data_IF_344814853722
#
_entry.id   IF_344814853722
#
_cell.length_a   1.000
_cell.length_b   1.000
_cell.length_c   1.000
_cell.angle_alpha   90.00
_cell.angle_beta   90.00
_cell.angle_gamma   90.00
#
_symmetry.space_group_name_H-M   'P 1'
#
loop_
_entity.id
_entity.type
_entity.pdbx_description
1 polymer ?
#
# COMPACT_ATOMS: atom_id res chain seq x y z
N UNK A 1 28.41 24.33 46.27
CA UNK A 1 27.02 25.00 47.27
C UNK A 1 27.58 26.69 46.46
N UNK A 2 26.88 27.36 46.79
CA UNK A 2 26.90 28.84 46.03
C UNK A 2 27.57 28.83 44.56
N UNK A 3 26.42 29.49 44.03
CA UNK A 3 26.26 31.07 43.33
C UNK A 3 26.95 31.44 42.97
N UNK A 4 27.27 32.24 41.91
CA UNK A 4 26.13 33.38 41.45
C UNK A 4 25.75 33.12 39.38
N UNK A 5 24.42 33.77 39.34
CA UNK A 5 24.33 34.45 37.71
C UNK A 5 25.18 35.79 37.49
N UNK A 6 25.66 35.93 35.90
CA UNK A 6 25.29 36.99 35.24
C UNK A 6 25.72 37.16 33.86
N UNK A 7 24.66 37.22 33.42
CA UNK A 7 24.21 38.26 31.81
C UNK A 7 25.76 38.43 31.19
N UNK A 8 25.75 37.80 29.70
CA UNK A 8 26.30 38.82 28.65
C UNK A 8 25.14 38.98 27.47
N UNK A 9 24.75 40.31 27.20
CA UNK A 9 23.78 40.49 25.91
C UNK A 9 24.04 40.06 24.60
N UNK A 10 23.31 40.22 23.60
CA UNK A 10 23.14 40.73 22.22
C UNK A 10 21.68 41.02 22.32
N UNK A 11 21.19 42.28 22.18
CA UNK A 11 19.56 42.72 21.79
C UNK A 11 20.19 43.83 20.45
N UNK A 12 19.74 43.48 19.56
CA UNK A 12 19.97 44.55 18.71
C UNK A 12 18.44 44.96 17.18
N UNK A 13 18.45 46.33 17.37
CA UNK A 13 16.82 47.11 17.06
C UNK A 13 17.48 47.94 15.99
N UNK A 14 16.25 47.94 15.31
CA UNK A 14 14.74 48.52 15.30
C UNK A 14 13.91 48.40 13.61
N UNK A 15 12.74 47.37 13.13
CA UNK A 15 11.71 47.75 12.21
C UNK A 15 10.07 47.61 13.10
N UNK A 16 9.58 48.66 12.99
CA UNK A 16 8.30 48.95 13.82
C UNK A 16 7.20 48.45 12.75
N UNK A 17 6.31 48.00 13.10
CA UNK A 17 4.74 48.69 12.79
C UNK A 17 4.20 47.01 13.94
N UNK A 18 3.02 48.12 14.35
CA UNK A 18 1.45 47.33 15.47
C UNK A 18 1.02 45.97 14.52
N UNK A 19 0.69 44.88 15.23
CA UNK A 19 -0.79 44.83 15.25
C UNK A 19 -1.05 43.63 16.45
N UNK A 20 -2.38 43.24 16.87
CA UNK A 20 -2.47 42.54 17.67
C UNK A 20 -2.54 41.12 17.51
N UNK A 21 -1.85 39.88 17.62
CA UNK A 21 -2.32 38.57 17.54
C UNK A 21 -1.55 37.84 18.68
N UNK A 22 -2.52 37.11 19.66
CA UNK A 22 -1.96 36.40 20.13
C UNK A 22 -2.35 35.12 19.89
N UNK A 23 -1.27 34.28 19.13
CA UNK A 23 -1.59 33.02 18.61
C UNK A 23 -1.35 31.79 19.91
N UNK A 24 -2.21 31.61 20.14
CA UNK A 24 -2.40 30.39 21.67
C UNK A 24 -2.21 29.17 21.02
N UNK A 25 -0.67 28.49 20.77
CA UNK A 25 -0.51 27.80 20.36
C UNK A 25 -1.44 26.54 21.07
N UNK A 26 -2.41 26.08 20.86
CA UNK A 26 -3.01 24.79 21.13
C UNK A 26 -2.46 23.54 20.98
N UNK A 27 -1.58 23.07 21.81
CA UNK A 27 -1.20 21.41 21.99
C UNK A 27 -2.28 20.88 21.85
N UNK A 28 -2.39 19.93 21.07
CA UNK A 28 -3.71 19.01 20.95
C UNK A 28 -2.96 18.07 21.19
N UNK A 29 -2.87 17.23 22.24
CA UNK A 29 -2.52 15.86 22.95
C UNK A 29 -3.49 14.91 21.79
N UNK A 30 -2.57 14.47 20.81
CA UNK A 30 -3.08 13.54 19.38
C UNK A 30 -3.52 12.53 20.34
N UNK A 31 -4.13 11.86 21.09
CA UNK A 31 -5.17 10.21 21.40
C UNK A 31 -4.57 9.63 20.18
N UNK A 32 -2.78 8.86 20.77
CA UNK A 32 -3.24 7.88 19.34
C UNK A 32 -4.00 6.44 19.76
N UNK A 33 -5.02 6.33 18.93
CA UNK A 33 -6.17 5.49 18.87
C UNK A 33 -5.23 3.92 18.32
N UNK A 34 -4.76 3.51 18.31
CA UNK A 34 -3.58 2.02 18.27
C UNK A 34 -4.83 1.54 17.18
N UNK A 35 -4.00 1.44 16.12
CA UNK A 35 -5.25 0.66 14.72
C UNK A 35 -5.01 -1.19 15.16
N UNK A 36 -6.21 -1.32 14.89
CA UNK A 36 -6.31 -2.96 15.10
C UNK A 36 -5.67 -4.02 13.83
N UNK A 37 -4.98 -4.46 14.65
CA UNK A 37 -4.74 -5.32 13.40
C UNK A 37 -5.05 -6.51 12.73
N UNK A 38 -5.65 -6.61 11.92
CA UNK A 38 -5.92 -7.81 10.97
C UNK A 38 -4.88 -8.66 10.37
N UNK A 39 -4.82 -9.61 10.46
CA UNK A 39 -4.18 -11.02 9.77
C UNK A 39 -4.66 -11.30 8.85
N UNK A 40 -4.12 -11.67 7.84
CA UNK A 40 -4.72 -12.55 6.10
C UNK A 40 -4.69 -13.25 6.40
N UNK A 41 -6.06 -14.32 5.70
CA UNK A 41 -6.79 -15.91 6.09
C UNK A 41 -6.26 -16.49 5.25
N UNK A 42 -5.47 -15.68 3.92
CA UNK A 42 -4.96 -16.80 2.77
C UNK A 42 -3.82 -16.11 2.67
N UNK A 43 -2.79 -17.21 3.30
CA UNK A 43 -0.98 -17.00 2.58
C UNK A 43 -0.89 -16.30 1.07
N UNK A 44 -0.25 -14.97 0.99
CA UNK A 44 0.18 -14.63 -0.19
C UNK A 44 2.15 -14.04 -0.32
N UNK A 45 1.85 -13.99 -1.97
CA UNK A 45 3.19 -13.70 -2.22
C UNK A 45 3.17 -12.58 -2.62
N UNK A 46 3.94 -11.27 -2.33
CA UNK A 46 3.81 -10.17 -2.59
C UNK A 46 5.33 -9.85 -3.63
N UNK A 47 5.12 -9.22 -4.23
CA UNK A 47 6.23 -9.22 -5.62
C UNK A 47 6.24 -8.23 -6.31
N UNK A 48 7.13 -6.96 -6.09
CA UNK A 48 7.42 -5.98 -7.20
C UNK A 48 7.71 -6.01 -8.40
N UNK A 49 6.70 -5.24 -9.56
CA UNK A 49 7.27 -6.17 -10.70
C UNK A 49 7.86 -4.51 -11.74
N UNK A 50 8.98 -4.38 -12.21
CA UNK A 50 9.40 -3.36 -13.29
C UNK A 50 8.32 -3.38 -14.26
N UNK A 51 7.82 -2.24 -14.79
CA UNK A 51 7.20 -1.92 -16.07
C UNK A 51 8.44 -1.47 -16.99
N UNK A 52 9.05 -0.35 -16.72
CA UNK A 52 9.96 0.09 -17.66
C UNK A 52 10.80 -1.31 -18.29
N UNK A 53 10.69 -0.53 -19.83
CA UNK A 53 11.27 -1.72 -20.77
C UNK A 53 12.23 -0.74 -21.70
N UNK A 54 12.78 -1.71 -22.93
CA UNK A 54 13.85 -0.66 -23.45
C UNK A 54 13.25 0.43 -24.59
N UNK A 55 11.98 0.37 -24.53
CA UNK A 55 10.99 1.45 -25.33
C UNK A 55 9.84 1.84 -24.73
N UNK A 56 9.72 1.75 -23.58
CA UNK A 56 8.84 2.46 -23.15
C UNK A 56 8.86 2.43 -21.29
N UNK A 57 8.43 3.86 -20.93
CA UNK A 57 8.95 4.55 -19.63
C UNK A 57 7.17 4.25 -19.19
N UNK A 58 6.88 4.07 -17.94
CA UNK A 58 5.70 3.76 -17.16
C UNK A 58 6.20 4.68 -15.94
N UNK A 59 5.32 5.63 -15.52
CA UNK A 59 4.73 6.47 -14.03
C UNK A 59 3.60 5.42 -13.46
N UNK A 60 3.40 5.05 -12.51
CA UNK A 60 4.69 4.48 -11.89
C UNK A 60 5.42 3.69 -12.54
N UNK A 61 6.85 3.61 -12.10
CA UNK A 61 7.66 2.56 -13.57
C UNK A 61 7.60 1.62 -12.95
N UNK A 62 6.81 0.99 -11.55
CA UNK A 62 6.84 -0.39 -11.38
C UNK A 62 5.25 -0.35 -10.74
N UNK A 63 4.80 -1.99 -10.74
CA UNK A 63 3.63 -2.53 -10.15
C UNK A 63 3.54 -3.27 -8.79
N UNK A 64 2.85 -3.57 -8.08
CA UNK A 64 2.73 -4.33 -7.15
C UNK A 64 2.19 -5.32 -7.14
N UNK A 65 2.26 -6.73 -7.86
CA UNK A 65 1.60 -8.08 -7.87
C UNK A 65 1.45 -8.30 -6.22
N UNK A 66 0.16 -9.04 -6.18
CA UNK A 66 0.18 -10.22 -4.86
C UNK A 66 -0.83 -11.42 -5.59
N UNK A 67 -0.32 -12.59 -5.62
CA UNK A 67 -0.70 -14.04 -5.76
C UNK A 67 -0.69 -14.51 -4.64
N UNK A 68 -1.97 -15.67 -4.21
CA UNK A 68 -2.06 -16.48 -3.87
C UNK A 68 -0.99 -17.50 -3.55
N UNK A 69 -0.73 -18.16 -2.62
CA UNK A 69 0.63 -19.02 -2.11
C UNK A 69 0.27 -20.29 -3.18
N UNK A 70 -0.84 -20.89 -3.15
CA UNK A 70 -0.88 -21.93 -4.65
C UNK A 70 -0.84 -21.31 -5.45
N UNK A 71 -1.20 -19.92 -6.20
CA UNK A 71 -0.92 -19.72 -7.66
C UNK A 71 0.21 -19.41 -7.82
N UNK A 72 1.40 -19.00 -7.04
CA UNK A 72 2.34 -18.71 -7.12
C UNK A 72 3.49 -19.98 -7.31
N UNK A 73 2.82 -20.53 -6.26
CA UNK A 73 3.67 -22.24 -6.39
C UNK A 73 3.36 -22.63 -7.45
N UNK A 74 2.67 -22.69 -8.13
CA UNK A 74 1.96 -23.41 -9.39
C UNK A 74 2.62 -22.65 -10.86
N UNK A 75 2.54 -21.71 -10.71
CA UNK A 75 3.04 -20.87 -12.19
C UNK A 75 5.07 -20.60 -11.92
N UNK A 76 5.68 -20.85 -11.12
CA UNK A 76 6.91 -21.41 -10.54
C UNK A 76 7.34 -22.59 -10.85
N UNK A 77 6.40 -23.56 -10.90
CA UNK A 77 6.11 -24.87 -11.31
C UNK A 77 7.47 -25.81 -9.81
N UNK A 78 6.88 -25.74 -8.52
CA UNK A 78 6.89 -25.68 -7.39
C UNK A 78 5.83 -26.78 -7.38
N UNK A 79 4.72 -27.30 -7.85
CA UNK A 79 3.87 -28.11 -8.08
C UNK A 79 3.42 -28.58 -9.17
N UNK A 80 2.80 -29.60 -10.09
CA UNK A 80 2.68 -30.37 -11.35
C UNK A 80 0.93 -29.53 -11.56
N UNK A 81 0.15 -29.47 -10.19
CA UNK A 81 -1.11 -28.85 -10.46
C UNK A 81 -1.69 -27.47 -9.71
N UNK A 82 -2.06 -27.00 -9.84
CA UNK A 82 -3.07 -25.86 -9.05
C UNK A 82 -3.53 -26.39 -7.55
N UNK A 83 -2.97 -26.33 -6.46
CA UNK A 83 -3.38 -27.74 -5.14
C UNK A 83 -4.31 -25.93 -4.79
N UNK A 84 -5.67 -26.83 -4.21
CA UNK A 84 -6.19 -25.44 -3.06
C UNK A 84 -5.81 -25.02 -1.94
N UNK A 85 -5.46 -23.68 -1.57
CA UNK A 85 -5.70 -23.36 -0.37
C UNK A 85 -6.92 -23.00 0.36
N UNK A 86 -7.05 -23.28 1.03
CA UNK A 86 -8.44 -23.12 2.59
C UNK A 86 -8.53 -22.01 3.57
N UNK A 87 -9.45 -21.63 4.18
CA UNK A 87 -9.10 -20.80 5.24
C UNK A 87 -10.33 -21.14 6.04
N UNK A 88 -10.38 -20.25 7.37
CA UNK A 88 -11.53 -20.89 8.69
C UNK A 88 -11.72 -22.16 8.57
N UNK A 89 -10.96 -22.80 8.96
CA UNK A 89 -10.81 -24.26 10.21
C UNK A 89 -11.06 -25.06 8.30
N UNK A 90 -10.94 -24.92 6.91
CA UNK A 90 -10.79 -25.47 6.09
C UNK A 90 -12.69 -25.44 5.04
N UNK A 91 -13.15 -24.79 5.72
CA UNK A 91 -14.55 -24.14 5.16
C UNK A 91 -14.90 -23.61 4.22
N UNK A 92 -13.81 -22.92 3.81
CA UNK A 92 -14.08 -21.03 2.72
C UNK A 92 -12.76 -21.61 1.99
N UNK A 93 -12.56 -21.29 0.85
CA UNK A 93 -11.51 -21.35 -0.39
C UNK A 93 -11.22 -19.81 -0.19
N UNK A 94 -9.40 -19.77 -0.83
CA UNK A 94 -8.64 -18.62 -0.76
C UNK A 94 -8.64 -18.90 -2.48
N UNK A 95 -9.31 -17.29 -3.12
CA UNK A 95 -9.39 -17.23 -4.30
C UNK A 95 -8.42 -15.93 -4.76
N UNK A 96 -7.89 -16.35 -5.73
CA UNK A 96 -7.19 -14.84 -6.45
C UNK A 96 -7.70 -14.05 -7.18
N UNK A 97 -7.61 -12.60 -6.39
CA UNK A 97 -8.30 -11.75 -7.26
C UNK A 97 -7.33 -11.01 -7.99
N UNK A 98 -8.13 -10.24 -9.38
CA UNK A 98 -7.56 -10.13 -10.30
C UNK A 98 -8.17 -8.57 -10.22
N UNK A 99 -7.69 -7.20 -11.01
CA UNK A 99 -8.02 -6.55 -10.94
C UNK A 99 -7.09 -5.36 -12.21
N UNK A 100 -8.15 -4.13 -12.48
CA UNK A 100 -7.01 -3.65 -13.60
C UNK A 100 -6.15 -2.50 -12.97
N UNK A 101 -4.84 -1.90 -12.97
CA UNK A 101 -4.70 -0.71 -13.05
C UNK A 101 -4.03 0.10 -13.99
N UNK A 102 -4.06 1.47 -13.65
CA UNK A 102 -4.21 2.58 -14.43
C UNK A 102 -2.71 2.98 -14.38
N UNK A 103 -1.73 3.26 -15.45
CA UNK A 103 -0.28 4.15 -15.61
C UNK A 103 -0.66 4.48 -16.12
N UNK A 104 0.36 5.99 -16.38
CA UNK A 104 1.09 6.17 -17.73
C UNK A 104 1.99 5.48 -18.61
N UNK A 105 2.00 5.91 -19.62
CA UNK A 105 2.56 5.58 -20.80
C UNK A 105 3.67 6.27 -21.47
N UNK A 106 4.89 6.15 -21.49
CA UNK A 106 5.22 7.20 -22.96
C UNK A 106 6.66 5.94 -23.79
N UNK A 107 6.45 6.31 -24.99
CA UNK A 107 8.36 6.03 -25.27
C UNK A 107 9.36 6.67 -24.64
N UNK A 108 10.44 5.49 -24.83
CA UNK A 108 11.56 6.43 -24.06
C UNK A 108 11.94 7.98 -24.37
N UNK A 109 12.19 8.41 -23.73
CA UNK A 109 12.65 9.91 -24.07
C UNK A 109 11.52 11.28 -24.95
N UNK A 110 10.37 10.88 -25.09
CA UNK A 110 9.07 10.92 -25.48
C UNK A 110 9.17 12.29 -24.13
N UNK A 111 8.18 13.42 -24.78
CA UNK A 111 7.56 14.15 -23.96
C UNK A 111 6.11 13.83 -23.24
N UNK A 112 5.67 13.03 -24.18
CA UNK A 112 4.28 13.30 -24.02
C UNK A 112 3.56 11.82 -23.62
N UNK A 113 2.85 11.90 -22.41
CA UNK A 113 2.72 10.54 -21.42
C UNK A 113 0.75 10.41 -22.20
N UNK A 114 0.33 9.19 -22.18
CA UNK A 114 -0.82 8.97 -22.10
C UNK A 114 -1.44 7.39 -21.32
N UNK A 115 -2.36 7.95 -21.22
CA UNK A 115 -3.01 6.63 -19.96
C UNK A 115 -2.81 5.42 -20.42
N UNK A 116 -2.59 4.05 -19.64
CA UNK A 116 -2.67 3.08 -19.87
C UNK A 116 -3.09 2.29 -18.86
N UNK A 117 -4.09 0.53 -19.35
CA UNK A 117 -4.41 0.44 -18.48
C UNK A 117 -4.02 -1.37 -18.53
N UNK A 118 -3.21 -1.72 -17.17
CA UNK A 118 -2.69 -2.86 -17.24
C UNK A 118 -4.28 -4.03 -16.75
N UNK A 119 -4.44 -4.76 -17.33
CA UNK A 119 -5.42 -6.25 -17.17
C UNK A 119 -5.60 -6.95 -16.61
N UNK A 120 -6.27 -7.87 -15.70
CA UNK A 120 -5.78 -8.73 -15.14
C UNK A 120 -4.27 -9.12 -14.00
N UNK A 121 -4.35 -7.57 -13.51
CA UNK A 121 -3.02 -7.60 -12.55
C UNK A 121 -3.55 -8.55 -11.69
N UNK A 122 -2.91 -9.80 -10.63
CA UNK A 122 -3.03 -10.08 -9.47
C UNK A 122 -2.81 -8.81 -7.96
N UNK A 123 -3.92 -8.87 -7.50
CA UNK A 123 -4.07 -7.66 -6.73
C UNK A 123 -4.30 -7.67 -5.12
N UNK A 124 -4.82 -9.64 -4.72
CA UNK A 124 -5.27 -9.65 -3.55
C UNK A 124 -5.56 -11.09 -3.61
N UNK A 125 -5.95 -11.76 -2.84
CA UNK A 125 -6.51 -13.04 -2.11
C UNK A 125 -7.76 -13.03 -0.76
N UNK A 126 -8.89 -13.43 -1.75
CA UNK A 126 -10.33 -13.50 -0.78
C UNK A 126 -10.62 -14.65 -0.10
N UNK A 127 -10.97 -15.06 1.10
CA UNK A 127 -11.68 -16.07 1.48
C UNK A 127 -12.94 -16.18 1.13
N UNK A 128 -13.56 -16.91 0.48
CA UNK A 128 -14.67 -17.14 -0.58
C UNK A 128 -15.49 -17.94 -0.18
N UNK A 129 -16.76 -18.32 -0.04
CA UNK A 129 -17.83 -19.18 0.04
C UNK A 129 -17.85 -20.24 -1.43
N UNK A 130 -16.99 -21.62 -0.92
CA UNK A 130 -17.14 -22.34 -2.36
C UNK A 130 -18.61 -22.95 -2.60
N UNK A 131 -19.61 -22.58 -3.64
CA UNK A 131 -20.60 -22.80 -4.14
C UNK A 131 -20.51 -23.86 -4.89
N UNK A 132 -19.53 -24.63 -4.99
CA UNK A 132 -19.63 -26.24 -5.73
C UNK A 132 -19.64 -26.94 -4.43
N UNK A 133 -19.19 -26.97 -3.31
CA UNK A 133 -19.27 -27.68 -1.85
C UNK A 133 -20.44 -27.21 -1.28
N UNK A 134 -21.15 -26.65 -0.66
CA UNK A 134 -22.03 -26.22 -0.25
C UNK A 134 -23.67 -25.28 -0.51
N UNK A 135 -23.73 -25.11 -2.16
CA UNK A 135 -24.65 -24.37 -2.93
C UNK A 135 -24.13 -23.19 -2.82
N UNK A 136 -25.39 -22.44 -3.07
CA UNK A 136 -25.50 -20.88 -2.92
C UNK A 136 -26.13 -20.95 -1.51
N UNK A 137 -25.18 -19.72 -0.94
CA UNK A 137 -25.55 -19.04 0.75
C UNK A 137 -27.47 -18.31 0.69
N UNK A 138 -28.37 -19.49 1.05
CA UNK A 138 -29.60 -19.17 1.37
C UNK A 138 -29.59 -18.63 2.78
N UNK A 139 -29.65 -16.59 2.36
CA UNK A 139 -29.82 -15.56 3.14
C UNK A 139 -31.45 -15.45 3.84
#
# INVERSE_FOLDING_TARGET
MMSSISSKYSISVTVHILLMTSYVVKIQSATTKTRERNEELCAMERRTIDLNTLRDEFDPPFLVEVRCQNTADYERGFTDSLVEQACVHNLLRCVQRYGEVHVSRRPVGSVYWSPHTLRNVPMGCDCMWPVDRYGHQEL
#
